data_IF_719580400291
#
_entry.id   IF_719580400291
#
_cell.length_a   1.000
_cell.length_b   1.000
_cell.length_c   1.000
_cell.angle_alpha   90.00
_cell.angle_beta   90.00
_cell.angle_gamma   90.00
#
_symmetry.space_group_name_H-M   'P 1'
#
loop_
_entity.id
_entity.type
_entity.pdbx_description
1 polymer ?
#
# COMPACT_ATOMS: atom_id res chain seq x y z
N UNK A 1 -34.49 -12.98 -9.45
CA UNK A 1 -33.41 -12.43 -9.03
C UNK A 1 -32.60 -11.60 -8.03
N UNK A 2 -32.13 -12.28 -6.74
CA UNK A 2 -31.80 -11.34 -5.89
C UNK A 2 -30.76 -9.78 -6.50
N UNK A 3 -31.02 -9.08 -6.25
CA UNK A 3 -30.68 -7.68 -6.27
C UNK A 3 -29.00 -7.81 -6.09
N UNK A 4 -28.19 -7.93 -6.30
CA UNK A 4 -27.02 -7.78 -6.30
C UNK A 4 -26.45 -6.18 -5.38
N UNK A 5 -25.39 -6.66 -4.51
CA UNK A 5 -24.82 -5.56 -4.22
C UNK A 5 -23.83 -4.37 -4.68
N UNK A 6 -23.51 -3.47 -4.44
CA UNK A 6 -22.74 -3.03 -5.29
C UNK A 6 -21.80 -2.57 -4.47
N UNK A 7 -20.16 -3.22 -4.53
CA UNK A 7 -19.27 -2.20 -3.89
C UNK A 7 -17.95 -1.58 -4.60
N UNK A 8 -17.82 -0.82 -4.60
CA UNK A 8 -16.36 -0.07 -5.74
C UNK A 8 -14.99 0.04 -4.84
N UNK A 9 -14.07 -0.24 -5.49
CA UNK A 9 -12.63 0.03 -4.88
C UNK A 9 -12.33 0.78 -6.12
N UNK A 10 -10.78 1.64 -5.74
CA UNK A 10 -9.99 2.34 -6.86
C UNK A 10 -8.41 2.22 -6.80
N UNK A 11 -7.98 2.67 -7.62
CA UNK A 11 -6.48 2.56 -8.16
C UNK A 11 -5.89 3.82 -8.58
N UNK A 12 -4.37 3.91 -8.30
CA UNK A 12 -3.97 5.17 -9.36
C UNK A 12 -2.55 4.75 -10.16
N UNK A 13 -2.41 5.37 -11.24
CA UNK A 13 -1.18 4.90 -11.66
C UNK A 13 0.25 5.20 -10.91
N UNK A 14 1.62 4.92 -11.03
CA UNK A 14 2.68 5.62 -10.72
C UNK A 14 2.79 7.06 -10.96
N UNK A 15 2.31 7.39 -11.95
CA UNK A 15 2.65 8.99 -12.09
C UNK A 15 1.31 9.89 -11.75
N UNK A 16 0.24 9.34 -11.10
CA UNK A 16 -0.56 10.22 -10.15
C UNK A 16 0.24 10.84 -9.05
N UNK A 17 0.21 12.40 -8.76
CA UNK A 17 0.76 13.12 -7.92
C UNK A 17 0.95 12.73 -6.47
N UNK A 18 0.03 12.19 -5.79
CA UNK A 18 0.39 11.60 -4.55
C UNK A 18 1.00 10.36 -4.72
N UNK A 19 1.28 9.49 -5.69
CA UNK A 19 2.15 7.80 -5.33
C UNK A 19 3.49 8.78 -5.83
N UNK A 20 3.94 9.71 -6.98
CA UNK A 20 4.83 9.87 -7.16
C UNK A 20 5.80 10.83 -5.88
N UNK A 21 4.73 11.46 -4.85
CA UNK A 21 5.30 11.18 -3.73
C UNK A 21 5.79 10.53 -2.99
N UNK A 22 5.19 9.59 -2.55
CA UNK A 22 5.08 7.79 -1.71
C UNK A 22 6.38 7.13 -2.52
N UNK A 23 6.54 7.33 -4.10
CA UNK A 23 7.47 6.66 -4.34
C UNK A 23 9.23 7.21 -3.83
N UNK A 24 8.79 8.82 -4.59
CA UNK A 24 10.09 9.52 -3.68
C UNK A 24 10.42 9.36 -2.24
N UNK A 25 9.70 9.65 -1.48
CA UNK A 25 9.97 9.13 0.11
C UNK A 25 10.27 7.85 0.40
N UNK A 26 9.49 7.00 -0.10
CA UNK A 26 9.92 5.56 -0.21
C UNK A 26 11.76 4.99 -1.11
N UNK A 27 11.71 5.69 -2.04
CA UNK A 27 13.03 5.69 -2.61
C UNK A 27 14.18 6.29 -1.83
N UNK A 28 13.90 7.14 -0.96
CA UNK A 28 14.91 7.52 0.19
C UNK A 28 14.88 7.02 1.25
N UNK A 29 13.99 6.57 1.42
CA UNK A 29 13.80 5.38 2.73
C UNK A 29 14.83 4.35 2.41
N UNK A 30 14.54 3.70 0.98
CA UNK A 30 15.74 2.33 0.96
C UNK A 30 16.76 2.92 0.58
N UNK A 31 17.65 4.00 0.05
CA UNK A 31 18.68 4.67 0.01
C UNK A 31 19.56 4.83 1.58
N UNK A 32 18.77 5.23 2.42
CA UNK A 32 19.20 5.30 3.77
C UNK A 32 19.23 4.11 4.13
N UNK A 33 18.24 3.29 4.35
CA UNK A 33 18.66 1.97 4.56
C UNK A 33 19.52 1.81 4.13
N UNK A 34 20.05 1.21 2.97
CA UNK A 34 21.09 0.99 2.20
C UNK A 34 22.17 1.38 2.87
N UNK A 35 22.81 2.66 3.02
CA UNK A 35 23.54 3.18 3.45
C UNK A 35 23.85 2.78 4.99
N UNK A 36 23.00 2.92 5.87
CA UNK A 36 22.83 2.56 7.31
C UNK A 36 21.56 2.35 7.48
N UNK A 37 21.45 0.19 7.90
CA UNK A 37 20.97 -0.29 8.27
C UNK A 37 19.67 0.56 9.70
N UNK A 38 20.49 1.27 10.68
CA UNK A 38 20.13 1.47 11.66
C UNK A 38 19.49 2.98 11.83
N UNK A 39 18.96 3.34 10.40
CA UNK A 39 18.58 4.58 10.28
C UNK A 39 16.91 4.92 10.79
N UNK A 40 16.32 5.87 11.34
CA UNK A 40 15.32 6.00 11.62
C UNK A 40 14.68 7.77 10.70
N UNK A 41 13.71 6.97 9.75
CA UNK A 41 13.20 7.85 9.02
C UNK A 41 11.91 8.02 9.11
N UNK A 42 11.49 9.64 8.80
CA UNK A 42 10.37 9.81 8.33
C UNK A 42 10.25 11.29 7.30
N UNK A 43 10.20 10.57 6.11
CA UNK A 43 10.43 11.78 5.56
C UNK A 43 9.19 11.38 4.43
N UNK A 44 8.39 12.45 4.18
CA UNK A 44 7.25 12.88 3.25
C UNK A 44 7.55 13.87 1.92
N UNK A 45 7.32 13.78 0.94
CA UNK A 45 7.56 14.83 0.06
C UNK A 45 5.90 15.31 -0.28
N UNK A 46 6.27 16.90 -0.92
CA UNK A 46 5.39 17.59 -1.91
C UNK A 46 5.55 17.87 -3.32
N UNK A 47 4.59 17.56 -3.94
CA UNK A 47 4.73 17.68 -5.23
C UNK A 47 3.69 19.11 -6.39
N UNK A 48 4.06 19.84 -6.81
CA UNK A 48 3.44 20.69 -7.26
C UNK A 48 4.22 20.63 -9.13
N UNK A 49 3.64 22.04 -9.98
CA UNK A 49 3.93 22.28 -11.34
C UNK A 49 5.67 22.74 -10.83
N UNK A 50 6.10 21.97 -11.52
CA UNK A 50 7.78 22.27 -11.57
C UNK A 50 8.30 22.13 -10.35
N UNK A 51 7.87 22.12 -9.09
CA UNK A 51 8.78 21.78 -7.52
C UNK A 51 8.42 20.43 -6.98
N UNK A 52 9.53 20.15 -6.52
CA UNK A 52 9.30 18.98 -5.27
C UNK A 52 9.76 19.30 -4.27
N UNK A 53 8.99 19.12 -3.14
CA UNK A 53 9.47 19.76 -1.51
C UNK A 53 9.73 18.57 -0.74
N UNK A 54 10.49 17.56 -0.40
CA UNK A 54 10.92 17.24 0.79
C UNK A 54 10.85 17.64 1.84
N UNK A 55 10.15 17.27 3.22
CA UNK A 55 10.52 17.28 4.23
C UNK A 55 10.56 16.46 5.53
N UNK A 56 10.67 16.35 6.80
CA UNK A 56 10.99 14.99 7.87
C UNK A 56 11.92 15.33 8.61
N UNK A 57 12.11 13.94 9.35
CA UNK A 57 13.30 13.75 10.27
C UNK A 57 14.17 12.98 10.19
N UNK A 58 15.22 12.50 10.06
CA UNK A 58 15.98 11.69 9.85
C UNK A 58 17.00 11.69 10.63
N UNK A 59 17.25 10.68 11.40
CA UNK A 59 18.53 10.15 12.25
C UNK A 59 19.28 9.12 11.77
N UNK A 60 20.66 9.19 11.18
CA UNK A 60 21.38 8.20 10.32
C UNK A 60 22.82 8.54 10.60
N UNK A 61 23.69 7.51 10.30
CA UNK A 61 25.07 7.63 9.81
C UNK A 61 25.32 7.89 8.38
N UNK A 62 24.55 7.73 7.41
CA UNK A 62 24.29 7.60 6.11
C UNK A 62 24.22 9.03 5.52
N UNK A 63 24.84 9.16 4.49
CA UNK A 63 24.93 9.91 3.40
C UNK A 63 23.72 9.85 2.06
N UNK A 64 23.02 10.14 1.65
CA UNK A 64 22.01 10.30 0.13
C UNK A 64 22.17 11.63 -0.23
N UNK A 65 21.94 11.35 -1.77
CA UNK A 65 21.70 12.09 -2.54
C UNK A 65 20.42 11.98 -2.85
N UNK A 66 19.74 13.10 -1.96
CA UNK A 66 17.80 13.89 -1.85
C UNK A 66 17.29 13.94 -3.81
N UNK A 67 18.14 15.23 -4.07
CA UNK A 67 18.14 15.25 -5.30
C UNK A 67 17.99 15.05 -6.41
N UNK A 68 19.25 14.27 -5.96
CA UNK A 68 19.51 13.20 -7.16
C UNK A 68 18.78 11.45 -7.71
N UNK A 69 17.74 11.26 -5.96
CA UNK A 69 16.98 10.29 -6.04
C UNK A 69 15.49 10.94 -6.46
N UNK A 70 15.32 12.15 -6.32
CA UNK A 70 13.93 13.02 -7.00
C UNK A 70 14.13 12.77 -8.06
N UNK A 71 15.30 13.09 -9.20
CA UNK A 71 15.04 13.34 -10.34
C UNK A 71 15.15 12.01 -11.12
N UNK A 72 16.17 11.01 -10.29
CA UNK A 72 15.67 9.38 -10.76
C UNK A 72 13.77 8.95 -10.68
N UNK A 73 13.46 9.07 -9.52
CA UNK A 73 12.24 9.03 -9.70
C UNK A 73 10.96 9.47 -10.53
N UNK A 74 11.42 10.80 -10.66
CA UNK A 74 10.41 11.53 -11.35
C UNK A 74 11.23 11.24 -13.23
N UNK A 75 11.96 10.76 -13.32
CA UNK A 75 12.02 10.35 -14.75
C UNK A 75 12.07 8.74 -15.15
N UNK A 76 11.94 8.43 -14.15
CA UNK A 76 11.84 6.96 -13.87
C UNK A 76 10.40 6.20 -14.16
N UNK A 77 9.31 7.49 -13.54
CA UNK A 77 8.07 7.03 -14.28
C UNK A 77 7.28 7.74 -15.41
N UNK A 78 8.39 8.54 -16.30
CA UNK A 78 7.92 9.17 -17.07
C UNK A 78 7.62 10.40 -17.54
N UNK A 79 7.87 11.45 -16.43
CA UNK A 79 8.09 12.91 -16.50
C UNK A 79 9.11 13.41 -16.93
N UNK A 80 9.76 13.25 -18.05
CA UNK A 80 10.56 13.46 -18.63
C UNK A 80 10.56 14.70 -20.13
N UNK A 81 9.26 15.38 -19.75
CA UNK A 81 9.48 16.42 -20.62
C UNK A 81 8.56 17.69 -19.83
N UNK A 82 9.33 19.12 -20.39
CA UNK A 82 9.35 20.08 -19.40
C UNK A 82 7.48 20.53 -20.16
N UNK A 83 7.50 20.09 -21.12
CA UNK A 83 6.20 20.50 -21.77
C UNK A 83 5.22 20.32 -20.94
N UNK A 84 5.01 18.69 -20.31
CA UNK A 84 4.32 18.29 -19.52
C UNK A 84 3.94 19.80 -17.79
N UNK A 85 4.66 20.35 -18.13
CA UNK A 85 5.09 21.36 -16.64
C UNK A 85 5.65 21.13 -15.37
N UNK A 86 6.18 19.58 -15.78
CA UNK A 86 6.64 18.73 -14.42
C UNK A 86 8.02 17.77 -15.07
N UNK A 87 8.85 17.95 -14.64
CA UNK A 87 10.05 16.87 -15.36
C UNK A 87 11.12 16.50 -14.27
N UNK A 88 11.65 15.31 -14.22
CA UNK A 88 12.97 15.72 -13.96
C UNK A 88 14.20 16.30 -13.86
N UNK A 89 14.07 16.46 -14.51
CA UNK A 89 16.08 17.50 -14.95
C UNK A 89 15.80 18.75 -14.64
N UNK A 90 14.49 19.35 -14.93
CA UNK A 90 14.57 20.52 -14.36
C UNK A 90 12.99 21.54 -13.29
N UNK A 91 12.66 20.06 -12.77
CA UNK A 91 11.92 20.75 -11.62
C UNK A 91 13.12 20.85 -10.58
N UNK A 92 12.35 22.35 -9.86
CA UNK A 92 13.21 22.68 -8.54
C UNK A 92 13.16 21.11 -7.30
N UNK A 93 14.20 21.21 -6.86
CA UNK A 93 13.82 20.53 -6.08
C UNK A 93 14.58 20.85 -4.49
N UNK A 94 13.53 21.28 -3.65
CA UNK A 94 13.42 21.52 -2.05
C UNK A 94 13.66 20.66 -1.11
N UNK A 95 14.65 20.96 -0.01
CA UNK A 95 14.98 19.68 0.96
C UNK A 95 14.57 20.26 2.51
N UNK A 96 14.02 20.10 3.23
CA UNK A 96 13.73 20.59 4.85
C UNK A 96 13.76 19.50 5.40
N UNK A 97 15.10 18.38 5.80
CA UNK A 97 15.23 17.60 6.58
C UNK A 97 15.75 17.86 7.87
N UNK A 98 15.32 17.65 9.12
CA UNK A 98 15.70 17.77 10.87
C UNK A 98 16.39 16.84 11.19
N UNK A 99 16.81 16.84 12.26
CA UNK A 99 16.90 15.81 13.33
C UNK A 99 15.77 15.25 13.76
N UNK A 100 15.78 13.81 13.87
CA UNK A 100 14.27 13.59 15.31
C UNK A 100 15.09 14.06 16.76
N UNK A 101 13.42 13.97 17.22
CA UNK A 101 13.37 14.46 18.40
C UNK A 101 13.95 13.81 19.55
N UNK A 102 14.90 13.93 20.10
CA UNK A 102 15.37 13.26 21.52
C UNK A 102 14.42 12.64 22.50
N UNK A 103 13.58 13.25 23.15
CA UNK A 103 12.27 12.42 23.50
C UNK A 103 11.47 11.86 23.32
N UNK A 104 11.38 11.60 21.75
CA UNK A 104 10.50 10.81 20.87
C UNK A 104 11.52 9.48 20.72
N UNK A 105 13.16 9.71 20.67
CA UNK A 105 14.04 8.38 20.63
C UNK A 105 14.38 7.74 21.68
N UNK A 106 13.99 8.38 22.78
CA UNK A 106 14.68 7.96 24.25
C UNK A 106 13.40 6.80 24.74
N UNK A 107 12.13 7.57 24.43
CA UNK A 107 11.06 6.33 24.88
C UNK A 107 10.78 4.87 23.19
N UNK A 108 11.41 5.61 21.85
CA UNK A 108 11.37 4.55 21.08
C UNK A 108 12.15 3.20 21.38
N UNK A 109 13.62 3.84 21.38
CA UNK A 109 14.62 2.68 21.59
C UNK A 109 14.91 2.23 22.91
N UNK A 110 14.14 2.52 23.75
CA UNK A 110 14.26 1.86 25.10
C UNK A 110 12.72 1.90 25.47
N UNK A 111 11.82 0.77 25.37
CA UNK A 111 10.62 0.83 25.65
C UNK A 111 10.24 0.52 26.96
N UNK A 112 9.28 0.60 27.73
CA UNK A 112 8.63 0.78 29.20
C UNK A 112 8.76 -0.29 29.88
N UNK A 113 8.82 -1.41 29.39
CA UNK A 113 8.83 -2.99 29.71
C UNK A 113 10.39 -2.90 29.98
N UNK A 114 11.42 -2.14 29.18
CA UNK A 114 12.69 -2.78 30.03
C UNK A 114 13.10 -1.51 30.46
N UNK A 115 12.82 -0.24 30.61
CA UNK A 115 13.33 1.02 31.51
C UNK A 115 12.56 0.64 32.93
N UNK A 116 11.13 0.03 33.06
CA UNK A 116 10.52 0.17 34.73
C UNK A 116 10.12 -1.26 34.67
N UNK A 117 10.04 -2.33 33.41
CA UNK A 117 9.53 -3.34 34.05
C UNK A 117 10.64 -4.31 34.60
N UNK A 118 12.05 -4.21 33.86
CA UNK A 118 12.98 -4.83 34.38
C UNK A 118 13.08 -6.28 33.51
N UNK A 119 12.47 -6.08 32.39
CA UNK A 119 12.42 -7.20 31.40
C UNK A 119 13.90 -7.26 30.94
N UNK A 120 14.37 -8.40 30.46
CA UNK A 120 15.63 -8.25 29.76
C UNK A 120 15.97 -9.42 28.73
N UNK A 121 14.44 -9.42 28.07
CA UNK A 121 13.92 -10.60 26.77
C UNK A 121 14.42 -9.06 25.63
N UNK A 122 15.66 -9.06 25.06
CA UNK A 122 16.30 -8.41 24.06
C UNK A 122 15.12 -8.12 22.55
N UNK A 123 13.86 -8.59 22.70
CA UNK A 123 12.70 -8.19 22.07
C UNK A 123 11.63 -7.18 22.86
N UNK A 124 11.78 -6.71 23.88
CA UNK A 124 10.99 -5.85 24.91
C UNK A 124 12.38 -4.56 24.57
N UNK A 125 13.27 -4.40 23.85
CA UNK A 125 13.78 -3.73 24.09
C UNK A 125 13.26 -1.93 23.36
N UNK A 126 12.95 -2.66 21.63
CA UNK A 126 12.22 -1.19 21.21
C UNK A 126 10.30 -1.51 21.57
N UNK A 127 10.38 -0.03 22.36
CA UNK A 127 8.82 0.33 22.18
C UNK A 127 7.81 0.66 20.81
N UNK A 128 6.80 0.64 20.89
CA UNK A 128 6.54 1.54 19.74
C UNK A 128 6.88 2.78 19.05
N UNK A 129 6.66 3.11 18.10
CA UNK A 129 6.88 4.66 17.75
C UNK A 129 5.91 5.61 18.05
N UNK A 130 4.83 5.31 18.52
CA UNK A 130 3.53 5.95 18.60
C UNK A 130 2.58 5.14 18.44
N UNK A 131 1.39 5.73 19.05
CA UNK A 131 0.20 5.25 19.72
C UNK A 131 -0.44 5.52 18.37
N UNK A 132 -1.16 4.06 18.61
CA UNK A 132 -2.20 3.37 16.93
C UNK A 132 -2.94 2.50 16.71
N UNK A 133 -3.84 1.94 15.61
CA UNK A 133 -4.76 1.23 15.41
C UNK A 133 -3.93 0.61 14.02
N UNK A 134 -3.86 -0.08 13.99
CA UNK A 134 -3.76 -0.80 12.30
C UNK A 134 -4.53 -2.13 12.04
N UNK A 135 -4.66 -2.29 10.78
CA UNK A 135 -5.55 -3.59 10.72
C UNK A 135 -4.99 -4.39 9.75
N UNK A 136 -5.40 -5.63 9.63
CA UNK A 136 -4.85 -6.42 8.17
C UNK A 136 -6.42 -7.30 8.28
N UNK A 137 -6.56 -7.50 6.75
CA UNK A 137 -7.19 -8.48 6.53
C UNK A 137 -7.04 -9.69 5.42
N UNK A 138 -7.90 -9.96 5.22
CA UNK A 138 -7.65 -11.50 4.16
C UNK A 138 -8.93 -11.89 3.20
N UNK A 139 -9.61 -12.46 2.68
CA UNK A 139 -10.41 -12.89 2.01
C UNK A 139 -10.34 -13.68 0.54
N UNK A 140 -10.92 -14.89 0.41
CA UNK A 140 -11.03 -15.83 -0.25
C UNK A 140 -11.53 -15.66 -1.80
N UNK A 141 -11.76 -14.08 -1.88
CA UNK A 141 -12.09 -13.84 -3.27
C UNK A 141 -11.09 -13.66 -4.14
N UNK A 142 -9.48 -13.59 -4.06
CA UNK A 142 -9.09 -14.04 -4.89
C UNK A 142 -7.59 -15.36 -5.03
N UNK A 143 -6.59 -15.50 -5.46
CA UNK A 143 -6.05 -16.40 -5.52
C UNK A 143 -4.55 -15.65 -3.60
N UNK A 144 -4.84 -13.98 -4.03
CA UNK A 144 -3.61 -13.84 -3.41
C UNK A 144 -4.36 -13.24 -2.02
N UNK A 145 -5.44 -13.45 -1.61
CA UNK A 145 -6.38 -13.23 -0.49
C UNK A 145 -6.83 -11.60 -0.46
N UNK A 146 -7.33 -11.43 -1.30
CA UNK A 146 -7.34 -9.61 -1.63
C UNK A 146 -8.63 -10.03 -2.34
N UNK A 147 -9.44 -8.44 -1.62
CA UNK A 147 -10.66 -8.24 -1.91
C UNK A 147 -10.80 -8.42 -3.78
N UNK A 148 -11.68 -8.78 -3.99
CA UNK A 148 -11.85 -8.54 -5.97
C UNK A 148 -11.51 -7.24 -6.17
N UNK A 149 -12.08 -5.94 -5.50
CA UNK A 149 -12.39 -4.66 -6.33
C UNK A 149 -11.03 -4.20 -6.27
N UNK A 150 -10.66 -3.72 -5.33
CA UNK A 150 -9.23 -3.02 -5.01
C UNK A 150 -8.01 -3.83 -6.09
N UNK A 151 -8.12 -5.39 -5.89
CA UNK A 151 -7.21 -6.14 -6.77
C UNK A 151 -7.02 -6.04 -8.17
N UNK A 152 -8.95 -6.16 -8.65
CA UNK A 152 -9.17 -5.38 -10.31
C UNK A 152 -8.53 -3.97 -10.51
N UNK A 153 -8.86 -2.81 -9.66
CA UNK A 153 -8.51 -1.49 -9.83
C UNK A 153 -7.16 -1.64 -9.82
N UNK A 154 -6.55 -2.29 -9.35
CA UNK A 154 -4.91 -2.28 -9.07
C UNK A 154 -3.74 -2.99 -10.36
N UNK A 155 -4.92 -4.37 -11.08
CA UNK A 155 -4.68 -4.71 -12.32
C UNK A 155 -4.48 -3.94 -13.30
N UNK A 156 -5.56 -3.16 -13.60
CA UNK A 156 -6.21 -2.08 -14.59
C UNK A 156 -5.09 -1.02 -14.71
N UNK A 157 -4.46 -0.52 -12.93
CA UNK A 157 -3.63 0.97 -13.31
C UNK A 157 -1.80 -0.14 -13.50
N UNK A 158 -1.95 -1.19 -13.25
CA UNK A 158 -0.54 -1.56 -13.64
C UNK A 158 -0.77 -1.95 -14.87
N UNK A 159 -1.53 -2.28 -15.71
CA UNK A 159 -2.10 -2.94 -16.83
C UNK A 159 -1.90 -1.53 -17.89
N UNK A 160 -2.67 -0.32 -17.51
CA UNK A 160 -2.13 0.92 -18.09
C UNK A 160 -0.85 1.45 -18.25
N UNK A 161 -0.29 1.27 -17.16
CA UNK A 161 1.16 2.00 -17.04
C UNK A 161 2.06 1.11 -17.98
N UNK A 162 2.13 -0.71 -17.83
CA UNK A 162 2.07 -1.73 -18.69
C UNK A 162 1.84 -0.87 -20.67
N UNK A 163 0.94 -0.56 -20.79
CA UNK A 163 0.44 -0.33 -22.35
C UNK A 163 1.61 1.00 -22.75
N UNK A 164 1.58 1.90 -21.93
CA UNK A 164 2.57 3.28 -21.72
C UNK A 164 3.97 2.74 -22.00
N UNK A 165 4.21 2.10 -20.99
CA UNK A 165 5.52 2.18 -21.03
C UNK A 165 6.73 1.09 -22.22
N UNK A 166 5.48 -0.59 -22.58
CA UNK A 166 6.16 -0.68 -23.91
C UNK A 166 5.64 0.09 -24.83
N UNK A 167 4.93 1.14 -25.25
CA UNK A 167 4.63 1.67 -26.55
C UNK A 167 3.27 0.98 -26.69
N UNK A 168 2.42 0.35 -26.55
CA UNK A 168 1.54 -0.25 -27.19
C UNK A 168 0.50 1.03 -27.52
N UNK A 169 0.56 1.65 -26.45
CA UNK A 169 -0.87 2.63 -26.24
C UNK A 169 0.79 4.35 -25.77
N UNK A 170 1.36 4.13 -27.27
CA UNK A 170 2.29 5.47 -26.18
C UNK A 170 1.66 6.68 -26.78
N UNK A 171 0.53 7.03 -26.83
CA UNK A 171 -0.04 8.57 -26.57
C UNK A 171 -0.74 8.72 -25.33
N UNK A 172 -0.22 7.37 -24.18
CA UNK A 172 -0.65 8.08 -23.13
C UNK A 172 0.34 8.43 -22.47
N UNK A 173 0.02 9.49 -21.50
CA UNK A 173 1.26 9.83 -20.05
C UNK A 173 1.16 9.25 -19.04
N UNK A 174 1.91 9.72 -17.66
CA UNK A 174 1.57 8.39 -16.36
C UNK A 174 0.81 9.12 -15.73
N UNK A 175 0.07 10.06 -15.37
CA UNK A 175 -0.91 10.18 -14.79
C UNK A 175 -2.44 9.12 -15.11
N UNK A 176 -3.64 8.71 -14.45
CA UNK A 176 -4.24 7.83 -14.58
C UNK A 176 -4.96 7.31 -12.99
N UNK A 177 -6.38 7.28 -13.06
CA UNK A 177 -7.01 6.49 -12.26
C UNK A 177 -8.16 5.34 -12.83
N UNK A 178 -7.98 4.39 -11.86
CA UNK A 178 -8.83 3.10 -12.19
C UNK A 178 -9.91 3.31 -10.96
N UNK A 179 -11.18 2.60 -11.43
CA UNK A 179 -12.15 2.74 -10.34
C UNK A 179 -13.41 1.15 -10.78
N UNK A 180 -13.46 0.29 -9.73
CA UNK A 180 -14.15 -0.75 -10.27
C UNK A 180 -14.81 -0.80 -9.32
N UNK A 181 -16.16 -1.34 -9.81
CA UNK A 181 -17.79 -1.44 -9.18
C UNK A 181 -18.39 -2.72 -9.82
N UNK A 182 -18.13 -3.54 -8.10
CA UNK A 182 -18.64 -4.81 -8.29
C UNK A 182 -19.98 -5.51 -7.83
N UNK A 183 -20.64 -6.33 -8.61
CA UNK A 183 -22.25 -6.98 -7.91
C UNK A 183 -22.14 -8.01 -6.88
N UNK A 184 -22.01 -7.84 -5.36
CA UNK A 184 -22.13 -9.20 -4.59
C UNK A 184 -23.30 -9.77 -4.40
N UNK A 185 -23.29 -11.33 -4.13
CA UNK A 185 -24.41 -11.98 -3.56
C UNK A 185 -23.63 -12.51 -2.51
N UNK A 186 -24.31 -11.91 -1.32
CA UNK A 186 -23.73 -12.02 0.07
C UNK A 186 -22.44 -11.47 0.05
N UNK A 187 -21.33 -12.24 -0.40
CA UNK A 187 -19.98 -11.90 0.52
C UNK A 187 -19.16 -11.96 -0.76
N UNK A 188 -19.55 -12.60 -1.73
CA UNK A 188 -19.12 -13.35 -2.87
C UNK A 188 -19.49 -12.24 -4.59
N UNK A 189 -18.40 -11.85 -4.90
CA UNK A 189 -18.41 -11.44 -6.19
C UNK A 189 -19.14 -11.96 -7.32
N UNK A 190 -19.46 -11.48 -7.95
CA UNK A 190 -20.62 -12.30 -9.29
C UNK A 190 -20.02 -11.40 -10.58
N UNK A 191 -20.53 -10.22 -10.84
CA UNK A 191 -20.03 -9.01 -11.70
C UNK A 191 -19.39 -8.31 -11.58
N UNK A 192 -18.87 -7.53 -12.76
CA UNK A 192 -18.68 -6.69 -13.02
C UNK A 192 -19.44 -5.50 -13.59
N UNK A 193 -20.23 -4.46 -12.62
CA UNK A 193 -20.92 -3.41 -13.01
C UNK A 193 -20.32 -2.22 -13.71
N UNK A 194 -18.99 -1.78 -12.97
CA UNK A 194 -18.77 -0.50 -13.84
C UNK A 194 -17.40 -0.28 -13.67
N UNK A 195 -16.89 0.02 -14.55
CA UNK A 195 -15.24 0.25 -14.70
C UNK A 195 -15.18 1.89 -15.11
N UNK A 196 -14.81 2.71 -14.33
CA UNK A 196 -13.91 4.17 -14.45
C UNK A 196 -12.59 4.13 -14.93
N UNK A 197 -12.46 4.86 -15.72
CA UNK A 197 -10.68 5.03 -16.28
C UNK A 197 -10.22 6.63 -16.80
N UNK A 198 -9.77 7.09 -15.92
CA UNK A 198 -8.86 8.73 -16.57
C UNK A 198 -7.59 8.52 -16.63
N UNK A 199 -7.23 8.68 -17.88
CA UNK A 199 -6.01 8.84 -17.88
C UNK A 199 -5.52 9.45 -18.91
N UNK A 200 -4.46 10.16 -18.46
CA UNK A 200 -3.34 11.30 -18.98
C UNK A 200 -3.18 11.20 -20.53
N UNK A 201 -3.22 11.91 -21.61
CA UNK A 201 -2.60 11.19 -22.82
C UNK A 201 -2.11 12.44 -23.57
N UNK A 202 -1.27 12.14 -25.08
CA UNK A 202 -0.88 13.28 -25.96
C UNK A 202 -2.39 14.34 -26.73
N UNK A 203 -2.30 15.35 -26.74
CA UNK A 203 -2.96 15.93 -27.46
C UNK A 203 -3.80 15.52 -29.06
N UNK A 204 -2.92 14.98 -29.73
CA UNK A 204 -3.02 14.18 -30.59
C UNK A 204 -4.24 12.68 -31.14
N UNK A 205 -4.41 12.22 -30.37
CA UNK A 205 -5.65 10.96 -30.14
C UNK A 205 -7.04 11.88 -29.43
N UNK A 206 -7.76 11.63 -30.21
CA UNK A 206 -9.55 12.20 -30.56
C UNK A 206 -9.65 11.04 -29.12
N UNK A 207 -10.61 11.71 -28.09
CA UNK A 207 -11.10 10.73 -26.69
C UNK A 207 -12.12 9.45 -27.52
N UNK A 208 -12.90 9.24 -28.46
CA UNK A 208 -13.30 7.68 -28.86
C UNK A 208 -12.14 6.78 -29.34
N UNK A 209 -11.21 7.51 -30.22
CA UNK A 209 -9.71 6.74 -30.31
C UNK A 209 -9.05 6.39 -28.99
N UNK A 210 -8.80 6.63 -28.26
CA UNK A 210 -8.60 6.68 -26.91
C UNK A 210 -9.57 6.10 -26.15
N UNK A 211 -10.83 5.76 -26.32
CA UNK A 211 -11.64 5.15 -25.34
C UNK A 211 -11.59 3.70 -25.91
N UNK A 212 -11.89 3.22 -27.40
CA UNK A 212 -11.42 2.29 -27.69
C UNK A 212 -10.70 1.71 -27.73
N UNK A 213 -9.26 1.97 -28.36
CA UNK A 213 -7.77 1.33 -27.60
C UNK A 213 -7.49 1.33 -26.26
N UNK A 214 -8.14 2.28 -25.21
CA UNK A 214 -8.09 2.11 -23.25
C UNK A 214 -9.04 0.53 -23.49
N UNK A 215 -10.05 0.49 -23.50
CA UNK A 215 -10.74 -0.53 -23.50
C UNK A 215 -10.59 -1.74 -23.91
N UNK A 216 -9.79 -1.91 -25.30
CA UNK A 216 -9.08 -3.71 -26.10
C UNK A 216 -7.85 -3.42 -25.33
N UNK A 217 -7.10 -2.50 -25.11
CA UNK A 217 -5.29 -2.92 -24.39
C UNK A 217 -5.62 -2.92 -23.29
N UNK A 218 -6.62 -2.84 -22.21
CA UNK A 218 -5.94 -1.99 -20.62
C UNK A 218 -7.11 -2.71 -19.91
N UNK A 219 -8.32 -2.62 -20.51
CA UNK A 219 -9.83 -2.84 -19.65
C UNK A 219 -10.05 -4.55 -19.71
N UNK A 220 -10.47 -4.79 -20.70
CA UNK A 220 -11.16 -6.31 -21.36
C UNK A 220 -9.82 -7.08 -20.61
N UNK A 221 -8.56 -7.35 -21.46
CA UNK A 221 -7.33 -8.03 -20.90
C UNK A 221 -7.73 -8.23 -19.52
N UNK A 222 -7.88 -7.60 -18.81
CA UNK A 222 -7.70 -7.46 -16.90
C UNK A 222 -9.16 -7.82 -16.62
N UNK A 223 -9.98 -7.63 -17.16
CA UNK A 223 -11.21 -7.94 -16.75
C UNK A 223 -11.35 -9.60 -16.71
N UNK A 224 -10.87 -10.01 -18.15
CA UNK A 224 -10.91 -10.91 -18.31
C UNK A 224 -10.31 -12.53 -17.53
N UNK A 225 -9.26 -12.38 -16.57
CA UNK A 225 -8.81 -12.67 -15.42
C UNK A 225 -9.49 -12.68 -13.97
N UNK A 226 -10.45 -11.77 -14.10
CA UNK A 226 -11.55 -11.86 -12.98
C UNK A 226 -12.46 -13.15 -12.47
N UNK A 227 -12.37 -14.09 -13.56
CA UNK A 227 -12.97 -14.83 -13.53
C UNK A 227 -15.24 -14.12 -13.21
N UNK A 228 -15.12 -13.51 -13.04
CA UNK A 228 -16.51 -12.62 -13.10
C UNK A 228 -17.48 -12.73 -14.68
N UNK A 229 -18.74 -12.59 -14.21
CA UNK A 229 -19.45 -12.04 -15.54
C UNK A 229 -19.39 -10.82 -16.03
N UNK A 230 -18.71 -10.22 -17.01
CA UNK A 230 -18.61 -9.11 -17.83
C UNK A 230 -19.59 -8.75 -18.85
N UNK A 231 -20.48 -9.55 -18.82
CA UNK A 231 -21.20 -9.47 -20.15
C UNK A 231 -22.36 -8.00 -20.52
N UNK A 232 -22.43 -7.10 -19.17
CA UNK A 232 -22.85 -5.90 -19.32
C UNK A 232 -22.43 -4.69 -18.60
N UNK A 233 -20.89 -4.53 -19.39
CA UNK A 233 -20.04 -3.77 -18.28
C UNK A 233 -19.70 -2.56 -18.72
N UNK A 234 -20.62 -1.25 -17.71
CA UNK A 234 -20.33 -0.10 -18.02
C UNK A 234 -18.98 0.60 -18.21
N UNK A 235 -19.05 0.85 -18.88
CA UNK A 235 -17.62 1.88 -19.31
C UNK A 235 -17.32 3.46 -19.64
N UNK A 236 -17.47 3.54 -18.57
CA UNK A 236 -16.02 5.17 -18.27
C UNK A 236 -15.46 5.57 -18.91
N UNK A 237 -15.02 5.71 -19.65
CA UNK A 237 -13.52 5.92 -19.87
C UNK A 237 -13.22 7.60 -20.26
N UNK A 238 -12.29 8.26 -19.24
CA UNK A 238 -12.37 9.23 -19.43
C UNK A 238 -13.73 10.56 -19.97
N UNK A 239 -14.44 10.64 -18.82
CA UNK A 239 -15.91 10.84 -19.22
C UNK A 239 -15.71 12.84 -19.45
N UNK A 240 -15.06 13.11 -18.37
CA UNK A 240 -14.83 14.92 -18.77
C UNK A 240 -14.43 15.66 -20.17
N UNK A 241 -13.52 14.33 -21.04
CA UNK A 241 -13.37 14.41 -22.27
C UNK A 241 -11.82 14.68 -22.36
N UNK A 242 -11.08 15.17 -22.56
CA UNK A 242 -9.66 15.43 -23.16
C UNK A 242 -9.05 15.38 -21.68
N UNK A 243 -7.78 14.79 -21.40
CA UNK A 243 -7.01 14.76 -20.13
C UNK A 243 -5.39 15.22 -20.42
N UNK A 244 -5.18 16.28 -20.92
CA UNK A 244 -3.67 16.35 -21.63
C UNK A 244 -2.88 17.07 -20.49
N UNK A 245 -3.86 17.84 -19.66
CA UNK A 245 -3.50 18.69 -18.35
C UNK A 245 -3.20 17.57 -17.06
N UNK A 246 -2.59 16.80 -16.46
CA UNK A 246 -2.28 16.06 -15.47
C UNK A 246 -1.47 16.02 -14.71
N UNK A 247 -1.05 15.33 -13.97
CA UNK A 247 0.26 14.93 -13.16
C UNK A 247 0.19 16.04 -12.28
N UNK A 248 1.42 16.58 -11.78
CA UNK A 248 1.64 17.55 -10.35
C UNK A 248 1.19 19.06 -11.25
N UNK A 249 1.27 19.13 -12.41
CA UNK A 249 0.48 20.46 -13.11
C UNK A 249 -0.76 20.69 -12.98
N UNK A 250 -0.90 19.34 -13.13
CA UNK A 250 -2.83 19.42 -12.72
C UNK A 250 -3.70 19.49 -11.42
N UNK A 251 -2.79 18.35 -10.41
CA UNK A 251 -2.95 18.75 -8.97
C UNK A 251 -1.61 18.84 -8.19
N UNK A 252 -1.52 19.25 -7.48
CA UNK A 252 -0.54 18.64 -6.47
C UNK A 252 -0.68 17.20 -5.50
N UNK A 253 0.62 16.91 -4.95
CA UNK A 253 0.60 15.48 -4.67
C UNK A 253 1.31 15.68 -3.29
N UNK A 254 0.82 15.02 -2.38
CA UNK A 254 1.38 14.56 -0.81
C UNK A 254 1.78 13.18 -0.88
N UNK A 255 2.86 13.04 0.31
CA UNK A 255 2.87 11.60 0.43
C UNK A 255 1.94 11.02 1.82
N UNK A 256 1.36 9.51 1.57
CA UNK A 256 0.26 9.47 2.45
C UNK A 256 -1.04 9.55 1.97
N UNK A 257 -1.49 10.03 0.79
CA UNK A 257 -2.99 11.04 0.70
C UNK A 257 -3.45 9.29 -0.24
N UNK A 258 -2.96 8.10 -0.18
CA UNK A 258 -3.29 7.25 -0.56
C UNK A 258 -4.00 5.82 0.10
N UNK A 259 -3.94 6.02 1.42
CA UNK A 259 -3.77 5.03 2.61
C UNK A 259 -4.82 4.12 2.14
N UNK A 260 -6.24 4.00 1.47
CA UNK A 260 -6.94 3.08 1.46
C UNK A 260 -6.62 2.59 0.03
N UNK A 261 -6.10 3.11 -0.83
CA UNK A 261 -5.36 2.58 -2.35
C UNK A 261 -4.36 1.83 -1.58
N UNK A 262 -3.55 2.14 -1.10
CA UNK A 262 -2.18 1.31 -0.12
C UNK A 262 -2.83 -0.01 0.52
N UNK A 263 -4.08 -0.09 0.73
CA UNK A 263 -4.21 -1.29 1.31
C UNK A 263 -5.81 -2.28 1.01
N UNK A 264 -6.78 -1.85 1.69
CA UNK A 264 -7.59 -2.90 0.91
C UNK A 264 -8.77 -2.62 0.45
N UNK A 265 -8.70 -0.87 -0.41
CA UNK A 265 -9.97 -0.72 -1.07
C UNK A 265 -10.69 -0.07 -0.83
N UNK A 266 -11.44 0.11 1.15
CA UNK A 266 -12.36 0.22 1.60
C UNK A 266 -13.27 -0.96 2.38
N UNK A 267 -12.69 -2.08 1.72
CA UNK A 267 -13.27 -3.77 2.29
C UNK A 267 -12.76 -3.76 3.95
N UNK A 268 -11.89 -2.81 4.21
CA UNK A 268 -11.48 -2.89 5.77
C UNK A 268 -11.63 -1.95 6.37
N UNK A 269 -11.53 -2.14 7.70
CA UNK A 269 -11.27 -0.63 8.65
C UNK A 269 -9.83 0.02 8.00
N UNK A 270 -9.57 1.03 8.77
CA UNK A 270 -8.55 1.65 8.21
C UNK A 270 -7.77 2.71 9.86
N UNK A 271 -6.79 2.31 10.26
CA UNK A 271 -6.49 3.19 11.54
C UNK A 271 -5.94 4.47 11.50
N UNK A 272 -5.51 5.40 9.88
CA UNK A 272 -5.28 6.27 9.15
C UNK A 272 -3.98 6.21 8.98
N UNK A 273 -3.17 5.14 9.45
CA UNK A 273 -1.69 5.90 9.41
C UNK A 273 -1.16 5.35 7.93
N UNK A 274 -0.24 6.55 7.64
CA UNK A 274 0.53 6.29 6.17
C UNK A 274 1.69 5.49 6.08
N UNK A 275 2.09 5.15 5.29
CA UNK A 275 3.25 3.87 5.04
C UNK A 275 4.57 4.77 4.16
N UNK A 276 4.51 4.89 3.39
CA UNK A 276 5.82 5.78 2.61
C UNK A 276 6.09 6.58 3.25
N UNK A 277 7.70 6.62 3.00
CA UNK A 277 8.57 7.61 3.94
C UNK A 277 9.09 7.04 5.48
N UNK A 278 8.29 6.35 5.93
CA UNK A 278 8.83 5.81 7.34
C UNK A 278 9.05 4.77 7.30
N UNK A 279 10.99 4.09 8.19
CA UNK A 279 11.10 3.16 8.78
C UNK A 279 10.31 2.56 9.64
N UNK A 280 10.87 0.89 9.77
CA UNK A 280 10.09 0.29 9.93
C UNK A 280 10.24 0.08 11.47
N UNK A 281 10.91 1.07 12.09
CA UNK A 281 10.30 1.26 13.16
C UNK A 281 9.01 2.04 14.04
N UNK A 282 8.33 2.42 13.19
CA UNK A 282 6.89 3.26 12.83
C UNK A 282 6.10 2.18 12.79
N UNK A 283 5.09 1.71 13.84
CA UNK A 283 4.18 0.63 13.94
C UNK A 283 3.17 0.98 12.57
N UNK A 284 2.93 2.18 12.18
CA UNK A 284 1.66 2.53 11.13
C UNK A 284 2.24 1.69 10.42
N UNK A 285 3.47 1.48 9.83
CA UNK A 285 3.89 0.44 8.92
C UNK A 285 4.10 -0.83 9.13
N UNK A 286 4.81 -1.36 9.81
CA UNK A 286 5.50 -2.48 10.27
C UNK A 286 4.15 -3.50 10.94
N UNK A 287 3.40 -3.23 11.95
CA UNK A 287 2.78 -3.35 12.55
C UNK A 287 1.03 -3.66 11.65
N UNK A 288 0.95 -2.89 10.58
CA UNK A 288 0.03 -3.19 9.59
C UNK A 288 0.13 -4.14 8.66
N UNK A 289 1.83 -3.89 7.90
CA UNK A 289 2.33 -5.77 7.07
C UNK A 289 1.80 -7.05 7.86
N UNK A 290 2.45 -6.75 9.56
CA UNK A 290 1.99 -7.81 10.57
C UNK A 290 0.73 -8.32 10.49
N UNK A 291 -0.38 -7.46 10.87
CA UNK A 291 -1.35 -7.71 10.56
C UNK A 291 -1.66 -8.22 9.42
N UNK A 292 -1.24 -7.91 8.21
CA UNK A 292 -1.76 -8.56 6.99
C UNK A 292 -1.06 -10.58 6.59
N UNK A 293 0.39 -10.11 7.09
CA UNK A 293 0.59 -11.53 7.51
C UNK A 293 -0.19 -12.40 8.48
N UNK A 294 -1.08 -11.61 9.33
CA UNK A 294 -1.61 -12.70 9.89
C UNK A 294 -2.81 -12.81 9.75
N UNK A 295 -3.78 -11.74 8.98
CA UNK A 295 -4.46 -12.01 8.36
C UNK A 295 -4.48 -13.34 7.13
N UNK A 296 -3.97 -13.12 6.05
CA UNK A 296 -3.40 -13.55 5.09
C UNK A 296 -3.20 -14.93 5.19
N UNK A 297 -2.35 -15.84 6.49
CA UNK A 297 -1.93 -16.88 6.99
C UNK A 297 -3.33 -17.45 7.66
N UNK A 298 -4.20 -16.64 8.66
CA UNK A 298 -5.44 -17.63 9.05
C UNK A 298 -6.25 -17.65 7.84
N UNK A 299 -7.07 -16.59 6.88
CA UNK A 299 -7.50 -17.40 6.34
C UNK A 299 -7.02 -18.54 5.26
N UNK A 300 -5.57 -18.27 5.02
CA UNK A 300 -5.35 -19.86 3.84
C UNK A 300 -4.89 -21.39 4.95
N UNK A 301 -5.33 -20.27 6.40
CA UNK A 301 -4.54 -21.83 7.47
C UNK A 301 -6.44 -22.68 7.31
N UNK A 302 -7.28 -21.87 6.49
CA UNK A 302 -8.75 -21.94 6.67
C UNK A 302 -9.69 -21.72 7.94
N UNK A 303 -9.23 -20.80 8.83
CA UNK A 303 -9.81 -20.61 9.71
C UNK A 303 -11.18 -19.56 9.51
N UNK A 304 -11.10 -19.06 8.80
CA UNK A 304 -12.31 -18.20 7.96
C UNK A 304 -12.08 -17.69 6.85
N UNK A 305 -13.19 -17.58 6.15
CA UNK A 305 -13.30 -17.60 4.48
C UNK A 305 -12.85 -15.83 4.41
N UNK A 306 -12.97 -14.89 5.76
CA UNK A 306 -12.97 -13.88 5.46
C UNK A 306 -12.62 -13.13 6.93
N UNK A 307 -11.32 -12.69 7.15
CA UNK A 307 -11.19 -12.43 8.48
C UNK A 307 -10.40 -10.49 8.67
N UNK A 308 -11.11 -10.01 9.53
CA UNK A 308 -9.99 -8.53 9.92
C UNK A 308 -9.05 -9.00 11.00
N UNK A 309 -8.32 -8.23 11.21
CA UNK A 309 -7.25 -8.10 12.30
C UNK A 309 -6.98 -6.96 13.01
N UNK A 310 -7.43 -6.38 14.05
CA UNK A 310 -6.48 -4.97 14.74
C UNK A 310 -6.05 -4.87 15.61
N UNK A 311 -4.98 -4.51 15.38
CA UNK A 311 -4.02 -4.55 16.74
C UNK A 311 -3.66 -2.68 17.10
N UNK A 312 -3.65 -2.66 18.04
CA UNK A 312 -3.33 -1.13 19.23
C UNK A 312 -2.36 -1.59 19.79
N UNK A 313 -1.53 0.03 19.90
CA UNK A 313 -0.21 -0.06 20.68
C UNK A 313 0.23 1.67 21.17
N UNK A 314 0.31 1.57 22.13
CA UNK A 314 0.86 2.85 22.80
C UNK A 314 2.34 3.31 22.82
N UNK A 315 2.66 4.31 22.64
CA UNK A 315 3.77 5.19 22.72
C UNK A 315 5.25 4.63 23.76
N UNK A 316 5.62 4.29 23.08
CA UNK A 316 6.82 3.63 24.15
C UNK A 316 6.95 2.45 24.88
N UNK A 317 5.86 1.66 24.36
CA UNK A 317 5.80 -0.15 24.64
C UNK A 317 6.01 -0.82 23.53
N UNK A 318 6.68 -2.01 24.16
CA UNK A 318 6.85 -3.14 23.16
C UNK A 318 5.28 -4.34 23.18
N UNK A 319 4.74 -4.41 24.25
CA UNK A 319 3.74 -5.31 23.88
C UNK A 319 2.56 -4.37 23.66
N UNK A 320 2.03 -5.39 22.54
CA UNK A 320 0.28 -4.16 21.46
C UNK A 320 -0.58 -4.10 22.94
N UNK A 321 -1.43 -3.34 22.96
CA UNK A 321 -2.23 -3.18 24.10
C UNK A 321 -3.96 -3.39 23.85
N UNK A 322 -4.16 -4.22 22.23
CA UNK A 322 -5.21 -4.56 22.07
C UNK A 322 -4.99 -5.28 20.89
N UNK A 323 -5.74 -6.41 21.02
CA UNK A 323 -5.96 -7.10 19.91
C UNK A 323 -7.25 -8.17 19.08
N UNK A 324 -7.97 -7.20 18.16
CA UNK A 324 -9.10 -7.68 18.18
C UNK A 324 -9.67 -8.63 16.66
N UNK A 325 -10.37 -9.48 16.61
CA UNK A 325 -10.44 -10.03 15.42
C UNK A 325 -11.92 -10.60 15.02
N UNK A 326 -12.37 -10.43 14.01
CA UNK A 326 -13.31 -10.68 13.93
C UNK A 326 -13.46 -11.30 11.79
N UNK A 327 -14.18 -12.35 12.00
CA UNK A 327 -14.62 -13.23 10.90
C UNK A 327 -15.85 -13.16 10.13
N UNK A 328 -16.53 -11.80 10.29
CA UNK A 328 -17.81 -11.29 9.78
C UNK A 328 -18.58 -12.71 9.45
N UNK A 329 -18.86 -13.59 10.25
CA UNK A 329 -19.80 -14.91 10.36
C UNK A 329 -19.20 -15.92 9.27
N UNK A 330 -17.85 -16.10 8.87
CA UNK A 330 -17.44 -16.86 8.37
C UNK A 330 -16.78 -18.21 8.59
N UNK A 331 -16.28 -17.80 10.01
CA UNK A 331 -15.18 -18.31 10.43
C UNK A 331 -15.73 -20.08 10.74
N UNK A 332 -14.71 -20.85 10.80
CA UNK A 332 -15.01 -22.30 10.76
C UNK A 332 -14.60 -22.58 12.25
N UNK A 333 -14.04 -21.78 12.62
CA UNK A 333 -14.06 -21.81 14.71
C UNK A 333 -14.70 -20.65 14.55
N UNK A 334 -14.43 -20.48 16.65
CA UNK A 334 -14.92 -19.26 16.57
C UNK A 334 -13.56 -18.06 16.73
N UNK A 335 -14.35 -16.75 16.51
CA UNK A 335 -13.11 -15.41 16.42
C UNK A 335 -12.48 -15.59 18.02
N UNK A 336 -13.13 -15.94 19.00
CA UNK A 336 -11.96 -16.70 20.04
C UNK A 336 -10.99 -17.46 20.12
N UNK A 337 -11.02 -18.61 19.38
CA UNK A 337 -10.29 -19.35 18.79
C UNK A 337 -9.49 -19.22 17.90
N UNK A 338 -10.17 -18.14 16.47
CA UNK A 338 -8.73 -17.51 16.12
C UNK A 338 -7.80 -16.22 16.93
N UNK A 339 -8.57 -15.75 18.07
CA UNK A 339 -7.67 -14.69 18.66
C UNK A 339 -6.87 -15.44 19.44
N UNK A 340 -7.19 -17.01 20.31
CA UNK A 340 -5.91 -17.34 20.49
C UNK A 340 -4.91 -17.99 19.56
N UNK A 341 -5.34 -18.50 19.05
CA UNK A 341 -4.10 -19.43 17.79
C UNK A 341 -3.24 -17.79 17.06
N UNK A 342 -4.08 -16.89 17.32
CA UNK A 342 -2.87 -15.93 16.39
C UNK A 342 -1.96 -15.10 18.03
N UNK A 343 -2.43 -14.84 19.33
CA UNK A 343 -1.62 -14.85 20.25
C UNK A 343 -0.10 -16.11 20.61
N UNK A 344 -0.98 -17.39 20.13
CA UNK A 344 0.27 -18.32 20.55
C UNK A 344 0.96 -17.96 19.29
N UNK A 345 0.76 -18.34 17.82
CA UNK A 345 1.48 -17.96 16.94
C UNK A 345 2.49 -17.24 16.79
N UNK A 346 1.57 -15.74 16.78
CA UNK A 346 2.58 -14.55 16.17
C UNK A 346 2.86 -13.72 17.55
N UNK A 347 4.52 -12.96 17.66
CA UNK A 347 4.80 -12.39 18.56
C UNK A 347 4.41 -11.06 17.55
N UNK A 348 3.79 -10.10 18.51
CA UNK A 348 3.53 -8.53 17.90
C UNK A 348 4.13 -7.47 18.31
N UNK A 349 5.49 -8.44 19.20
CA UNK A 349 5.97 -6.80 19.66
C UNK A 349 6.83 -6.00 18.56
N UNK A 350 7.14 -4.74 18.16
CA UNK A 350 7.93 -4.10 17.39
C UNK A 350 9.03 -5.13 16.95
N UNK A 351 10.03 -5.27 17.61
CA UNK A 351 11.37 -6.05 17.44
C UNK A 351 11.01 -7.08 16.79
N UNK A 352 9.83 -7.89 17.59
CA UNK A 352 9.81 -9.13 16.77
C UNK A 352 9.01 -9.36 15.22
N UNK A 353 8.09 -8.03 15.16
CA UNK A 353 7.84 -7.89 13.62
C UNK A 353 8.76 -7.53 13.00
N UNK A 354 9.67 -6.98 13.14
CA UNK A 354 10.63 -6.32 11.93
C UNK A 354 11.93 -7.39 11.94
N UNK A 355 11.88 -8.51 12.88
CA UNK A 355 13.02 -9.44 12.91
C UNK A 355 12.28 -10.66 11.91
N UNK A 356 10.79 -10.94 12.08
CA UNK A 356 10.27 -12.12 11.35
C UNK A 356 9.50 -12.17 10.24
N UNK A 357 9.59 -10.31 9.92
CA UNK A 357 9.15 -10.00 8.61
C UNK A 357 10.39 -9.57 7.62
N UNK A 358 11.56 -9.54 8.14
CA UNK A 358 12.78 -9.11 7.38
C UNK A 358 12.94 -7.68 7.23
N UNK A 359 12.54 -6.59 8.03
CA UNK A 359 12.04 -5.12 7.85
C UNK A 359 12.94 -4.24 7.09
N UNK A 360 14.68 -4.50 8.04
CA UNK A 360 15.68 -3.54 7.50
C UNK A 360 16.29 -4.20 6.70
N UNK A 361 15.50 -3.83 5.36
CA UNK A 361 16.12 -3.98 3.66
C UNK A 361 15.56 -2.58 3.16
N UNK A 362 16.27 -2.69 2.01
CA UNK A 362 15.52 -1.68 0.79
C UNK A 362 14.72 -2.21 -0.05
N UNK A 363 13.44 -2.28 0.31
CA UNK A 363 12.48 -2.93 -0.25
C UNK A 363 10.99 -2.11 -0.06
N UNK A 364 10.89 -0.70 0.28
CA UNK A 364 9.81 -0.06 0.67
C UNK A 364 9.82 0.75 -0.89
N UNK A 365 10.61 1.40 -1.57
CA UNK A 365 10.03 2.12 -3.08
C UNK A 365 8.88 0.84 -4.19
N UNK A 366 9.55 -0.20 -4.13
CA UNK A 366 8.59 -1.52 -4.54
C UNK A 366 7.07 -1.57 -4.36
N UNK A 367 6.60 -0.78 -2.97
CA UNK A 367 6.00 -0.74 -2.35
C UNK A 367 4.82 0.40 -2.80
N UNK A 368 5.43 1.85 -3.11
CA UNK A 368 4.95 2.79 -3.19
C UNK A 368 3.99 2.78 -4.80
N UNK A 369 3.55 1.92 -5.21
CA UNK A 369 2.48 2.08 -6.10
C UNK A 369 2.00 0.69 -6.33
N UNK A 370 0.37 0.78 -6.63
CA UNK A 370 -0.65 -0.22 -7.12
C UNK A 370 -0.87 -1.34 -5.59
N UNK A 371 -0.51 -0.93 -4.73
CA UNK A 371 -1.35 -1.82 -2.95
C UNK A 371 0.32 -2.27 -2.35
N UNK A 372 0.46 -2.00 -1.26
CA UNK A 372 1.27 -2.66 -0.61
C UNK A 372 1.10 -3.98 0.10
N UNK A 373 -0.70 -4.48 -0.03
CA UNK A 373 -0.62 -5.87 -0.27
C UNK A 373 -1.55 -6.83 -1.34
N UNK A 374 -1.84 -8.06 -1.53
CA UNK A 374 -1.76 -9.02 -2.62
C UNK A 374 -0.83 -8.86 -3.54
N UNK A 375 0.55 -8.53 -3.71
CA UNK A 375 1.33 -8.51 -4.58
C UNK A 375 2.85 -9.86 -3.89
N UNK A 376 2.80 -10.89 -4.00
CA UNK A 376 3.76 -11.65 -3.98
C UNK A 376 5.12 -11.79 -4.43
N UNK A 377 5.79 -10.50 -4.22
CA UNK A 377 6.96 -10.24 -4.75
C UNK A 377 8.38 -10.48 -3.48
N UNK A 378 9.25 -10.88 -3.89
CA UNK A 378 10.09 -11.55 -2.89
C UNK A 378 10.66 -10.97 -2.02
N UNK A 379 10.50 -9.63 -1.48
CA UNK A 379 10.60 -8.98 -1.02
C UNK A 379 9.49 -7.91 -0.27
N UNK A 380 8.28 -8.71 -0.26
CA UNK A 380 7.14 -8.70 0.40
C UNK A 380 6.81 -9.79 1.31
N UNK A 381 7.46 -10.04 2.05
CA UNK A 381 7.48 -10.81 3.25
C UNK A 381 6.12 -11.19 4.29
N UNK A 382 5.07 -9.73 3.93
CA UNK A 382 3.82 -9.87 4.64
C UNK A 382 2.98 -11.03 3.78
N UNK A 383 3.46 -11.17 2.63
CA UNK A 383 2.72 -11.97 1.95
C UNK A 383 2.36 -13.66 1.95
N UNK A 384 3.55 -13.77 2.57
CA UNK A 384 3.81 -15.33 2.97
C UNK A 384 2.86 -16.08 3.98
N UNK A 385 2.78 -17.39 3.28
CA UNK A 385 1.77 -18.24 4.13
C UNK A 385 2.65 -19.45 5.19
N UNK A 386 3.31 -18.93 5.83
CA UNK A 386 4.40 -19.83 6.28
C UNK A 386 4.22 -20.30 7.70
N UNK A 387 2.78 -19.67 7.75
CA UNK A 387 2.43 -20.11 9.32
C UNK A 387 0.92 -20.52 9.54
N UNK A 388 0.71 -21.31 8.57
CA UNK A 388 -0.69 -21.93 8.19
C UNK A 388 -0.95 -23.06 9.10
N UNK A 389 0.45 -23.87 8.91
CA UNK A 389 0.27 -25.34 10.34
C UNK A 389 0.19 -25.45 11.47
N UNK A 390 1.16 -24.10 11.83
CA UNK A 390 0.91 -23.72 13.64
C UNK A 390 -0.48 -23.37 13.83
N UNK A 391 -1.05 -22.72 12.72
CA UNK A 391 -2.33 -21.83 13.18
C UNK A 391 -3.16 -22.99 13.19
N UNK A 392 -3.20 -23.81 12.64
CA UNK A 392 -4.02 -24.86 12.34
C UNK A 392 -3.99 -25.87 13.69
N UNK A 393 -3.09 -26.16 14.05
CA UNK A 393 -2.80 -26.42 15.64
C UNK A 393 -3.01 -25.63 16.38
N UNK A 394 -2.83 -24.61 16.50
CA UNK A 394 -2.95 -23.48 17.97
C UNK A 394 -4.52 -23.66 17.05
N UNK A 395 -5.67 -23.79 16.83
CA UNK A 395 -6.84 -24.07 16.70
C UNK A 395 -7.57 -25.12 16.74
N UNK A 396 -6.94 -25.95 16.90
CA UNK A 396 -7.58 -27.53 17.25
C UNK A 396 -7.81 -28.27 15.69
N UNK A 397 -7.57 -27.62 14.30
CA UNK A 397 -7.45 -28.37 13.21
C UNK A 397 -7.02 -29.50 12.70
#
# INVERSE_FOLDING_TARGET
MTELRLFTSESVTEGHPDKICDQISDSILDALLAADPGSRVAVETLVTTGLVHVAGEVRTDGYVDIPGIVRRVVNHIGYTSSETGFDGDSCGVTVSIGEQSSDIAQGVDTALEHREGGSVDPVDALGAGDQGIMFGYATTETPQLMPMAIWTAHRLAERLTEARRSGALGFLRPDGKTQVTLGYDGAVPRTVDTVVLSTQHNPDISVPALRAAVQAEVIDPVLAQTGLDVSNVNYVINPAGPFVTGGPKGDAGLTGRKIIIDTYGGAARHGGGAFSGKDPSKVDRSAAYAMRWVAKNAVAAGLADRLEVQVAYAIGRAAPVGLYVESFGTGHVSDEQITAAIRDVFDLRPQAIIRDLDLIRPIYAATAAYGHFGRELPGFTWERTDRVEELRTAAGL
#
